data_IF_537441124564
#
_entry.id   IF_537441124564
#
_cell.length_a   1.000
_cell.length_b   1.000
_cell.length_c   1.000
_cell.angle_alpha   90.00
_cell.angle_beta   90.00
_cell.angle_gamma   90.00
#
_symmetry.space_group_name_H-M   'P 1'
#
loop_
_entity.id
_entity.type
_entity.pdbx_description
1 polymer ?
#
# COMPACT_ATOMS: atom_id res chain seq x y z
N UNK A 1 -1.95 15.44 12.39
CA UNK A 1 -0.80 14.56 13.10
C UNK A 1 0.58 15.35 12.44
N UNK A 2 1.72 14.90 13.16
CA UNK A 2 2.84 15.44 12.46
C UNK A 2 3.56 14.12 11.77
N UNK A 3 3.85 14.24 10.32
CA UNK A 3 4.74 13.23 9.77
C UNK A 3 6.00 13.76 9.85
N UNK A 4 7.16 12.93 9.89
CA UNK A 4 8.52 13.09 9.75
C UNK A 4 9.36 12.85 8.50
N UNK A 5 9.96 13.17 8.05
CA UNK A 5 10.99 12.94 6.89
C UNK A 5 12.49 13.36 7.08
N UNK A 6 13.26 12.13 6.51
CA UNK A 6 15.05 12.90 6.44
C UNK A 6 15.16 13.59 5.63
N UNK A 7 15.92 14.78 5.79
CA UNK A 7 16.59 15.74 5.13
C UNK A 7 17.57 15.93 5.59
N UNK A 8 18.32 16.48 4.39
CA UNK A 8 20.16 16.98 4.43
C UNK A 8 20.47 17.54 5.55
N UNK A 9 20.03 18.20 5.75
CA UNK A 9 19.72 18.87 7.36
C UNK A 9 18.94 18.01 8.38
N UNK A 10 18.84 16.94 8.37
CA UNK A 10 18.46 16.56 9.66
C UNK A 10 16.58 15.95 9.10
N UNK A 11 15.86 16.17 10.01
CA UNK A 11 14.67 15.64 10.53
C UNK A 11 13.52 16.90 9.91
N UNK A 12 12.94 16.83 8.59
CA UNK A 12 11.82 17.49 8.48
C UNK A 12 10.57 17.38 8.82
N UNK A 13 9.78 18.23 9.74
CA UNK A 13 8.08 17.82 9.94
C UNK A 13 7.33 18.65 9.17
N UNK A 14 6.00 17.56 8.95
CA UNK A 14 4.96 18.15 8.36
C UNK A 14 3.63 18.26 8.75
N UNK A 15 3.03 18.82 9.09
CA UNK A 15 1.47 18.88 9.05
C UNK A 15 0.30 17.80 8.29
N UNK A 16 0.29 16.48 8.86
CA UNK A 16 -0.16 15.36 7.96
C UNK A 16 -2.05 15.40 8.73
N UNK A 17 -2.59 15.00 7.53
CA UNK A 17 -4.06 14.53 8.01
C UNK A 17 -4.48 13.53 7.34
N UNK A 18 -4.55 12.17 8.46
CA UNK A 18 -4.83 11.10 8.14
C UNK A 18 -5.94 11.09 7.43
N UNK A 19 -7.25 11.50 7.48
CA UNK A 19 -8.63 11.33 7.08
C UNK A 19 -8.51 12.23 5.29
N UNK A 20 -8.28 13.06 5.53
CA UNK A 20 -7.88 13.39 4.05
C UNK A 20 -7.07 12.87 3.19
N UNK A 21 -5.94 12.18 3.44
CA UNK A 21 -4.79 11.83 2.79
C UNK A 21 -5.56 10.16 2.70
N UNK A 22 -6.29 9.50 3.62
CA UNK A 22 -6.95 8.20 3.18
C UNK A 22 -8.30 8.60 2.26
N UNK A 23 -8.97 9.58 2.36
CA UNK A 23 -9.54 9.71 0.73
C UNK A 23 -8.77 10.13 -0.14
N UNK A 24 -8.22 10.59 -0.45
CA UNK A 24 -7.37 11.26 -1.10
C UNK A 24 -6.56 9.49 -1.94
N UNK A 25 -6.22 8.90 -1.58
CA UNK A 25 -5.78 7.38 -1.87
C UNK A 25 -6.53 6.92 -2.04
N UNK A 26 -7.60 6.20 -1.72
CA UNK A 26 -8.99 5.86 -1.78
C UNK A 26 -9.94 6.47 -3.53
N UNK A 27 -9.84 7.88 -3.23
CA UNK A 27 -10.48 8.52 -4.67
C UNK A 27 -9.38 7.97 -6.00
N UNK A 28 -7.95 8.11 -5.68
CA UNK A 28 -6.58 7.96 -6.45
C UNK A 28 -6.79 6.48 -7.13
N UNK A 29 -7.23 5.72 -6.38
CA UNK A 29 -7.27 3.89 -7.09
C UNK A 29 -8.04 4.03 -7.48
N UNK A 30 -9.47 4.34 -7.32
CA UNK A 30 -10.56 4.31 -8.30
C UNK A 30 -11.08 4.83 -9.29
N UNK A 31 -9.76 6.14 -9.49
CA UNK A 31 -10.16 6.64 -10.53
C UNK A 31 -8.90 5.99 -11.64
N UNK A 32 -7.61 5.49 -11.07
CA UNK A 32 -6.74 4.82 -11.35
C UNK A 32 -7.52 3.35 -12.25
N UNK A 33 -8.21 2.89 -11.28
CA UNK A 33 -8.97 1.44 -11.93
C UNK A 33 -10.37 2.06 -13.10
N UNK A 34 -10.57 3.12 -13.30
CA UNK A 34 -11.83 3.81 -13.99
C UNK A 34 -10.72 4.08 -15.42
N UNK A 35 -9.33 4.54 -14.85
CA UNK A 35 -8.31 5.02 -16.17
C UNK A 35 -8.35 4.09 -17.43
N UNK A 36 -7.74 2.62 -16.89
CA UNK A 36 -7.31 1.87 -17.27
C UNK A 36 -8.52 1.32 -18.43
N UNK A 37 -9.96 1.47 -17.79
CA UNK A 37 -11.41 1.20 -18.99
C UNK A 37 -11.54 1.82 -19.31
N UNK A 38 -11.03 3.48 -19.59
CA UNK A 38 -11.41 4.69 -20.56
C UNK A 38 -10.29 5.08 -21.16
N UNK A 39 -9.08 4.65 -22.23
CA UNK A 39 -8.22 5.09 -23.53
C UNK A 39 -9.26 5.61 -23.72
N UNK A 40 -10.30 6.52 -24.06
CA UNK A 40 -10.77 7.10 -25.30
C UNK A 40 -11.01 8.43 -24.93
N UNK A 41 -10.30 9.14 -25.51
CA UNK A 41 -10.76 10.79 -25.31
C UNK A 41 -10.68 11.92 -24.41
N UNK A 42 -9.84 12.83 -24.75
CA UNK A 42 -9.68 14.42 -23.96
C UNK A 42 -10.78 14.94 -23.67
N UNK A 43 -10.69 15.68 -22.31
CA UNK A 43 -11.50 16.81 -22.45
C UNK A 43 -13.05 16.76 -21.91
N UNK A 44 -13.70 17.59 -20.78
CA UNK A 44 -14.66 17.74 -20.21
C UNK A 44 -15.33 17.40 -19.48
N UNK A 45 -16.05 17.78 -18.06
CA UNK A 45 -16.45 17.31 -17.37
C UNK A 45 -17.97 16.63 -17.71
N UNK A 46 -18.15 15.21 -17.64
CA UNK A 46 -19.48 14.88 -18.38
C UNK A 46 -20.00 14.06 -16.59
N UNK A 47 -20.91 14.88 -16.24
CA UNK A 47 -22.59 14.65 -15.56
C UNK A 47 -23.41 13.02 -15.97
N UNK A 48 -23.07 11.84 -14.89
CA UNK A 48 -23.47 10.78 -14.87
C UNK A 48 -23.86 10.70 -13.87
N UNK A 49 -25.10 11.44 -13.31
CA UNK A 49 -25.72 10.78 -12.32
C UNK A 49 -25.94 9.51 -11.84
N UNK A 50 -25.14 8.92 -11.14
CA UNK A 50 -25.37 7.67 -10.11
C UNK A 50 -25.87 7.82 -8.75
N UNK A 51 -27.03 7.97 -8.65
CA UNK A 51 -27.11 7.86 -6.77
C UNK A 51 -26.94 7.24 -6.35
N UNK A 52 -25.30 6.98 -5.31
CA UNK A 52 -25.94 6.04 -3.97
C UNK A 52 -25.50 7.54 -2.87
N UNK A 53 -26.66 7.84 -2.62
CA UNK A 53 -26.94 8.35 -1.38
C UNK A 53 -27.26 6.72 0.24
N UNK A 54 -25.21 6.66 0.26
CA UNK A 54 -26.36 6.10 1.56
C UNK A 54 -24.74 6.56 2.77
N UNK A 55 -25.07 8.37 3.42
CA UNK A 55 -25.58 8.00 4.59
C UNK A 55 -24.89 8.21 5.83
N UNK A 56 -24.95 10.02 6.00
CA UNK A 56 -24.77 10.60 7.29
C UNK A 56 -25.42 9.64 7.95
N UNK A 57 -24.81 9.57 9.23
CA UNK A 57 -25.61 8.99 10.63
C UNK A 57 -25.34 6.86 10.26
N UNK A 58 -23.64 6.89 11.35
CA UNK A 58 -23.73 5.64 12.23
C UNK A 58 -22.12 6.03 13.05
N UNK A 59 -21.94 6.46 13.96
CA UNK A 59 -20.80 5.96 14.95
C UNK A 59 -21.58 4.79 15.69
N UNK A 60 -20.98 3.85 14.53
CA UNK A 60 -21.14 2.10 14.95
C UNK A 60 -19.50 2.11 15.33
N UNK A 61 -18.92 1.37 16.60
CA UNK A 61 -17.83 1.08 16.79
C UNK A 61 -16.83 0.86 15.63
N UNK A 62 -15.79 1.68 15.83
CA UNK A 62 -14.94 1.57 14.42
C UNK A 62 -14.21 0.32 14.70
N UNK A 63 -14.69 -0.96 14.80
CA UNK A 63 -14.29 -2.21 14.64
C UNK A 63 -12.72 -2.01 13.46
N UNK A 64 -11.83 -2.09 14.47
CA UNK A 64 -10.23 -1.88 13.68
C UNK A 64 -10.49 -2.19 12.31
N UNK A 65 -10.14 -1.09 11.25
CA UNK A 65 -10.15 -1.45 9.97
C UNK A 65 -9.39 -2.30 9.89
N UNK A 66 -9.81 -3.19 9.56
CA UNK A 66 -9.47 -4.97 8.85
C UNK A 66 -8.30 -4.86 8.67
N UNK A 67 -7.25 -5.16 9.56
CA UNK A 67 -5.70 -4.26 9.22
C UNK A 67 -5.39 -5.27 8.10
N UNK A 68 -5.53 -5.29 6.76
CA UNK A 68 -4.86 -5.64 5.78
C UNK A 68 -3.65 -6.80 6.65
N UNK A 69 -3.52 -7.87 6.67
CA UNK A 69 -2.65 -8.70 6.53
C UNK A 69 -1.49 -8.93 5.46
N UNK A 70 -0.32 -8.72 5.19
CA UNK A 70 0.51 -9.32 4.12
C UNK A 70 0.27 -10.69 3.74
N UNK A 71 -0.68 -10.50 2.69
CA UNK A 71 -1.14 -12.06 2.44
C UNK A 71 0.17 -12.83 1.14
N UNK A 72 1.35 -12.31 1.32
CA UNK A 72 2.47 -13.19 0.74
C UNK A 72 3.37 -14.29 2.07
N UNK A 73 3.32 -15.76 1.53
CA UNK A 73 4.14 -16.48 2.02
C UNK A 73 5.51 -16.21 2.12
N UNK A 74 6.09 -16.32 3.33
CA UNK A 74 7.83 -16.05 3.25
C UNK A 74 8.29 -17.10 3.45
N UNK A 75 9.23 -17.67 2.87
CA UNK A 75 10.49 -18.80 3.00
C UNK A 75 11.99 -18.32 4.43
N UNK A 76 12.25 -18.80 4.50
CA UNK A 76 13.25 -18.95 5.89
C UNK A 76 14.28 -20.05 4.98
N UNK A 77 15.19 -19.17 4.48
CA UNK A 77 16.50 -19.86 3.95
C UNK A 77 18.26 -19.50 4.39
N UNK A 78 19.07 -20.16 4.61
CA UNK A 78 20.42 -20.02 5.17
C UNK A 78 21.00 -19.41 4.29
N UNK A 79 21.18 -18.10 4.49
CA UNK A 79 22.26 -17.13 4.54
C UNK A 79 23.69 -17.70 3.70
N UNK A 80 23.86 -18.55 4.68
CA UNK A 80 25.88 -19.42 4.80
C UNK A 80 25.14 -20.91 5.09
N UNK A 81 25.72 -21.66 3.55
CA UNK A 81 24.96 -22.76 3.47
C UNK A 81 26.00 -24.07 5.07
N UNK A 82 24.81 -24.20 5.15
CA UNK A 82 25.46 -25.35 6.45
C UNK A 82 25.26 -24.62 7.98
N UNK A 83 24.84 -23.24 7.90
CA UNK A 83 24.53 -22.54 9.29
C UNK A 83 23.22 -22.21 9.82
N UNK A 84 22.60 -23.79 10.35
CA UNK A 84 21.34 -23.50 10.80
C UNK A 84 20.60 -22.03 11.36
N UNK A 85 21.31 -21.50 11.89
CA UNK A 85 21.47 -20.32 12.86
C UNK A 85 21.32 -19.01 12.11
N UNK A 86 21.58 -18.47 11.00
CA UNK A 86 22.15 -18.12 9.95
C UNK A 86 21.14 -17.82 8.97
N UNK A 87 19.80 -17.80 9.29
CA UNK A 87 18.32 -17.82 8.33
C UNK A 87 17.89 -16.46 8.12
N UNK A 88 17.22 -16.34 6.83
CA UNK A 88 16.74 -14.87 6.87
C UNK A 88 15.27 -15.53 5.54
N UNK A 89 14.45 -14.68 5.80
CA UNK A 89 13.03 -14.60 5.27
C UNK A 89 12.95 -13.67 4.03
N UNK A 90 12.84 -14.38 2.74
CA UNK A 90 12.24 -14.18 1.55
C UNK A 90 11.12 -14.17 1.13
N UNK A 91 10.82 -13.81 0.06
CA UNK A 91 9.28 -14.24 -0.53
C UNK A 91 9.33 -15.74 -1.10
N UNK A 92 8.09 -16.25 -0.85
CA UNK A 92 8.10 -17.83 -1.43
C UNK A 92 8.13 -18.25 -3.18
N UNK A 93 7.89 -16.00 -3.66
CA UNK A 93 8.03 -16.42 -5.55
C UNK A 93 9.29 -16.21 -5.12
N UNK A 94 10.48 -15.82 -5.08
CA UNK A 94 11.92 -15.11 -4.85
C UNK A 94 12.66 -16.76 -5.28
N UNK A 95 12.59 -17.07 -6.99
CA UNK A 95 12.82 -17.97 -7.40
C UNK A 95 14.19 -18.15 -8.28
N UNK A 96 15.14 -18.82 -8.36
CA UNK A 96 16.46 -19.19 -9.32
C UNK A 96 17.66 -18.37 -8.80
N UNK A 97 18.53 -17.45 -9.88
CA UNK A 97 19.72 -16.55 -9.97
C UNK A 97 19.48 -15.45 -8.13
N UNK A 98 18.34 -14.87 -8.05
CA UNK A 98 18.32 -14.09 -7.09
C UNK A 98 18.37 -14.73 -5.99
N UNK A 99 17.36 -16.24 -5.76
CA UNK A 99 17.36 -16.46 -4.70
C UNK A 99 19.29 -17.15 -4.12
N UNK A 100 20.00 -17.29 -5.47
CA UNK A 100 21.14 -18.10 -4.82
C UNK A 100 22.23 -16.83 -4.37
N UNK A 101 22.06 -15.93 -5.73
CA UNK A 101 22.56 -14.20 -4.70
C UNK A 101 22.82 -14.17 -3.66
N UNK A 102 21.51 -14.24 -3.16
CA UNK A 102 21.03 -13.44 -1.33
C UNK A 102 22.06 -15.56 -0.69
N UNK A 103 22.45 -16.37 -0.75
CA UNK A 103 23.07 -17.16 -0.12
C UNK A 103 24.34 -17.57 -0.69
N UNK A 104 25.28 -16.77 0.15
CA UNK A 104 26.67 -15.90 0.03
C UNK A 104 27.65 -17.60 0.42
#
# INVERSE_FOLDING_TARGET
>A
MKIKFPTPGGVGEVQGDPLQSRKCYVEAVRKGQKRNLDEDHQGVPSSKKGKKTMAEGALKEMEAPAKVQPTEELLNIEVIPGSPDKTTRIGSHLRGKTKEEIVS
#
